data_IF_346389526164
#
_entry.id   IF_346389526164
#
_cell.length_a   1.000
_cell.length_b   1.000
_cell.length_c   1.000
_cell.angle_alpha   90.00
_cell.angle_beta   90.00
_cell.angle_gamma   90.00
#
_symmetry.space_group_name_H-M   'P 1'
#
loop_
_entity.id
_entity.type
_entity.pdbx_description
1 polymer ?
#
# COMPACT_ATOMS: atom_id res chain seq x y z
N UNK A 1 32.38 45.96 19.81
CA UNK A 1 31.63 46.25 18.99
C UNK A 1 31.43 45.06 18.24
N UNK A 2 30.01 44.16 18.42
CA UNK A 2 29.03 43.10 17.64
C UNK A 2 30.48 42.35 16.71
N UNK A 3 31.05 41.35 17.44
CA UNK A 3 30.74 40.04 16.34
C UNK A 3 29.54 39.30 16.60
N UNK A 4 28.68 39.55 15.36
CA UNK A 4 27.31 39.23 15.34
C UNK A 4 27.42 37.84 15.18
N UNK A 5 27.02 36.76 16.44
CA UNK A 5 25.74 35.94 16.30
C UNK A 5 25.76 35.16 14.70
N UNK A 6 25.72 34.66 14.51
CA UNK A 6 24.99 33.10 13.76
C UNK A 6 25.89 32.32 13.17
N UNK A 7 26.35 31.27 14.23
CA UNK A 7 27.01 29.97 13.38
C UNK A 7 26.03 28.74 13.88
N UNK A 8 25.00 28.96 14.05
CA UNK A 8 23.84 27.95 14.26
C UNK A 8 22.77 28.35 13.08
N UNK A 9 22.58 28.16 11.95
CA UNK A 9 21.81 28.01 10.65
C UNK A 9 21.99 26.45 10.73
N UNK A 10 20.82 25.95 12.16
CA UNK A 10 20.01 25.11 11.68
C UNK A 10 20.19 24.24 10.66
N UNK A 11 20.00 22.97 11.81
CA UNK A 11 20.55 21.57 11.75
C UNK A 11 18.62 21.41 10.97
N UNK A 12 18.22 22.18 10.29
CA UNK A 12 16.74 21.92 9.81
C UNK A 12 16.66 21.38 8.59
N UNK A 13 17.07 20.13 8.26
CA UNK A 13 17.55 19.31 6.68
C UNK A 13 17.45 18.26 7.85
N UNK A 14 16.81 17.74 8.98
CA UNK A 14 16.88 16.66 9.56
C UNK A 14 15.55 16.34 10.11
N UNK A 15 14.62 15.46 8.38
CA UNK A 15 13.71 14.97 8.75
C UNK A 15 12.68 15.81 7.69
N UNK A 16 13.65 15.26 6.18
CA UNK A 16 12.51 15.07 5.58
C UNK A 16 11.65 13.51 5.59
N UNK A 17 10.74 13.17 6.49
CA UNK A 17 9.93 12.19 6.77
C UNK A 17 9.76 11.33 5.51
N UNK A 18 10.25 10.98 4.93
CA UNK A 18 9.67 10.11 4.07
C UNK A 18 8.59 9.40 4.39
N UNK A 19 7.43 10.21 4.29
CA UNK A 19 6.30 10.02 4.97
C UNK A 19 5.52 8.85 3.58
N UNK A 20 5.61 7.35 3.92
CA UNK A 20 5.70 6.55 3.05
C UNK A 20 4.54 6.63 2.16
N UNK A 21 5.14 6.93 1.02
CA UNK A 21 3.82 6.87 -0.10
C UNK A 21 2.77 6.14 -0.09
N UNK A 22 1.77 5.90 0.08
CA UNK A 22 0.70 5.50 0.61
C UNK A 22 -0.52 5.95 -0.71
N UNK A 23 0.17 6.80 -1.51
CA UNK A 23 -0.94 6.61 -2.91
C UNK A 23 -1.49 5.46 -3.38
N UNK A 24 -0.23 4.44 -3.48
CA UNK A 24 -0.29 3.28 -4.66
C UNK A 24 -0.43 1.74 -3.86
N UNK A 25 -1.64 1.74 -3.58
CA UNK A 25 -1.82 0.30 -2.95
C UNK A 25 -2.07 -1.00 -3.70
N UNK A 26 -1.47 -1.81 -3.33
CA UNK A 26 -2.12 -3.58 -3.95
C UNK A 26 -2.19 -4.18 -3.35
N UNK A 27 -3.04 -5.64 -3.50
CA UNK A 27 -3.41 -7.03 -2.33
C UNK A 27 -2.08 -7.54 -2.14
N UNK A 28 -2.13 -8.49 -1.17
CA UNK A 28 -1.29 -9.06 -0.78
C UNK A 28 -1.71 -10.36 -0.76
N UNK A 29 -0.94 -12.18 -0.94
CA UNK A 29 -1.11 -13.48 -0.62
C UNK A 29 0.33 -13.88 0.30
N UNK A 30 -0.59 -13.91 1.36
CA UNK A 30 0.86 -15.19 2.21
C UNK A 30 0.82 -16.30 1.82
N UNK A 31 1.65 -16.80 0.90
CA UNK A 31 2.15 -17.96 0.12
C UNK A 31 2.64 -19.13 1.02
N UNK A 32 3.05 -18.82 2.22
CA UNK A 32 3.43 -19.47 3.30
C UNK A 32 1.89 -20.55 4.09
N UNK A 33 0.95 -19.75 3.74
CA UNK A 33 -0.37 -20.33 4.44
C UNK A 33 -1.27 -20.94 3.10
N UNK A 34 -0.84 -20.69 2.38
CA UNK A 34 -1.47 -21.39 1.15
C UNK A 34 -1.53 -22.83 1.00
N UNK A 35 -2.42 -23.91 1.23
CA UNK A 35 -2.11 -25.30 1.12
C UNK A 35 -1.11 -25.95 -0.56
N UNK A 36 -0.49 -26.78 -0.41
CA UNK A 36 0.48 -26.57 -1.58
C UNK A 36 1.03 -25.58 -1.87
N UNK A 37 1.36 -24.22 -1.94
CA UNK A 37 2.12 -23.89 -2.28
C UNK A 37 4.07 -24.10 -1.95
N UNK A 38 4.70 -24.01 -2.82
CA UNK A 38 6.36 -24.10 -2.75
C UNK A 38 7.21 -22.90 -2.40
N UNK A 39 6.17 -21.62 -2.39
CA UNK A 39 6.79 -20.46 -2.07
C UNK A 39 6.32 -19.87 -0.68
N UNK A 40 7.63 -19.51 0.21
CA UNK A 40 7.54 -19.44 1.59
C UNK A 40 7.70 -17.91 1.63
N UNK A 41 6.59 -16.68 1.39
CA UNK A 41 6.38 -15.44 1.41
C UNK A 41 5.27 -14.85 1.35
N UNK A 42 4.98 -13.19 0.95
CA UNK A 42 3.86 -12.52 0.33
C UNK A 42 4.36 -12.32 -0.21
N UNK A 43 3.47 -12.16 -1.61
CA UNK A 43 3.26 -12.02 -2.78
C UNK A 43 2.16 -10.78 -3.75
N UNK A 44 2.55 -10.05 -4.23
CA UNK A 44 1.86 -9.19 -4.75
C UNK A 44 0.59 -10.18 -5.46
N UNK A 45 -0.44 -9.57 -5.62
CA UNK A 45 -1.84 -9.87 -6.70
C UNK A 45 -2.60 -9.07 -6.66
N UNK A 46 -2.14 -8.89 -8.24
CA UNK A 46 -2.57 -8.07 -9.33
C UNK A 46 -4.32 -7.82 -9.44
N UNK A 47 -4.60 -9.58 -9.69
CA UNK A 47 -5.85 -9.98 -10.06
C UNK A 47 -6.66 -9.42 -8.70
N UNK A 48 -6.15 -9.56 -7.75
CA UNK A 48 -7.01 -9.18 -6.38
C UNK A 48 -7.01 -7.74 -6.01
N UNK A 49 -5.66 -7.12 -6.21
CA UNK A 49 -5.79 -5.44 -6.38
C UNK A 49 -6.58 -4.77 -7.85
N UNK A 50 -7.08 -5.25 -8.36
CA UNK A 50 -7.95 -5.05 -9.89
C UNK A 50 -9.44 -4.79 -9.05
N UNK A 51 -9.56 -6.35 -8.12
CA UNK A 51 -10.85 -6.02 -8.09
C UNK A 51 -11.42 -5.59 -6.56
N UNK A 52 -10.00 -5.23 -6.13
CA UNK A 52 -10.26 -4.57 -4.52
C UNK A 52 -10.52 -2.72 -5.39
N UNK A 53 -9.57 -2.54 -6.57
CA UNK A 53 -9.99 -1.09 -6.62
C UNK A 53 -11.01 -0.32 -7.16
N UNK A 54 -11.87 -1.51 -7.87
CA UNK A 54 -13.48 -1.63 -8.52
C UNK A 54 -14.33 -0.48 -7.38
N UNK A 55 -13.33 -1.11 -5.78
CA UNK A 55 -14.72 -0.36 -5.22
C UNK A 55 -14.56 0.84 -4.74
N UNK A 56 -13.61 1.82 -5.78
CA UNK A 56 -13.53 2.98 -5.21
C UNK A 56 -13.30 4.23 -6.18
N UNK A 57 -14.72 4.24 -6.83
CA UNK A 57 -14.59 4.45 -8.07
C UNK A 57 -14.50 5.98 -7.95
N UNK A 58 -13.80 6.78 -9.15
CA UNK A 58 -13.37 8.18 -8.97
C UNK A 58 -12.58 8.33 -7.81
N UNK A 59 -12.18 7.81 -6.91
CA UNK A 59 -11.43 7.72 -5.81
C UNK A 59 -9.90 7.29 -5.89
N UNK A 60 -9.86 6.09 -6.64
CA UNK A 60 -8.47 5.88 -7.58
C UNK A 60 -8.97 5.07 -8.87
N UNK A 61 -8.02 5.15 -9.65
CA UNK A 61 -7.08 4.14 -10.90
C UNK A 61 -6.30 2.85 -11.02
N UNK A 62 -7.04 1.97 -11.44
CA UNK A 62 -6.33 1.00 -11.87
C UNK A 62 -5.17 1.24 -12.93
N UNK A 63 -4.08 1.26 -12.68
CA UNK A 63 -3.07 1.45 -13.84
C UNK A 63 -2.62 -0.14 -14.37
N UNK A 64 -2.89 -1.17 -14.43
CA UNK A 64 -2.61 -2.53 -14.52
C UNK A 64 -1.56 -3.11 -13.38
N UNK A 65 -1.17 -2.70 -12.20
CA UNK A 65 -0.25 -2.93 -11.54
C UNK A 65 -0.77 -2.51 -9.77
N UNK A 66 -1.22 -1.52 -9.75
CA UNK A 66 -1.53 -0.83 -8.42
C UNK A 66 -2.50 -0.20 -8.40
N UNK A 67 -3.57 0.39 -7.44
CA UNK A 67 -4.49 1.30 -7.07
C UNK A 67 -4.01 2.55 -6.75
N UNK A 68 -4.10 3.58 -7.82
CA UNK A 68 -3.80 4.76 -7.28
C UNK A 68 -4.52 5.82 -6.86
N UNK A 69 -4.50 6.01 -5.92
CA UNK A 69 -5.17 7.12 -5.46
C UNK A 69 -5.27 8.54 -6.24
N UNK A 70 -6.41 9.01 -6.78
CA UNK A 70 -6.29 9.88 -7.27
C UNK A 70 -6.55 11.51 -6.72
N UNK A 71 -5.81 12.55 -6.82
CA UNK A 71 -4.95 13.42 -6.51
C UNK A 71 -6.18 14.19 -5.14
N UNK A 72 -7.34 13.66 -5.33
CA UNK A 72 -8.40 14.26 -3.75
C UNK A 72 -8.75 12.58 -3.48
N UNK A 73 -8.87 11.49 -3.76
CA UNK A 73 -8.90 10.27 -2.98
C UNK A 73 -8.11 10.06 -1.89
N UNK A 74 -8.37 9.65 -0.72
CA UNK A 74 -7.50 8.92 -0.03
C UNK A 74 -8.51 7.69 0.30
N UNK A 75 -7.79 6.90 0.09
CA UNK A 75 -8.08 5.26 0.74
C UNK A 75 -7.09 4.66 1.83
N UNK A 76 -8.28 4.32 3.02
CA UNK A 76 -7.73 3.99 4.12
C UNK A 76 -6.87 2.39 3.99
N UNK A 77 -5.49 2.77 4.32
CA UNK A 77 -5.21 1.20 4.42
C UNK A 77 -6.05 -0.09 4.88
N UNK A 78 -6.02 0.16 6.08
CA UNK A 78 -7.80 -0.25 6.37
C UNK A 78 -9.21 -0.57 5.86
N UNK A 79 -9.32 0.18 5.33
CA UNK A 79 -10.49 -0.19 4.50
C UNK A 79 -9.82 -1.21 3.44
N UNK A 80 -9.14 -0.61 2.40
CA UNK A 80 -8.48 -1.29 1.37
C UNK A 80 -7.95 -2.77 1.65
N UNK A 81 -7.32 -3.25 3.00
CA UNK A 81 -6.95 -4.64 3.25
C UNK A 81 -8.31 -5.62 3.07
N UNK A 82 -9.42 -4.44 3.62
CA UNK A 82 -10.83 -5.09 4.13
C UNK A 82 -11.44 -5.26 2.63
N UNK A 83 -11.37 -4.84 1.28
CA UNK A 83 -11.58 -5.09 0.44
C UNK A 83 -10.69 -6.02 -0.82
N UNK A 84 -9.32 -6.07 0.09
CA UNK A 84 -8.16 -7.31 -0.34
C UNK A 84 -8.92 -8.89 0.39
N UNK A 85 -9.55 -8.16 1.39
CA UNK A 85 -9.67 -9.89 1.99
C UNK A 85 -10.92 -10.24 1.30
N UNK A 86 -12.21 -9.57 1.42
CA UNK A 86 -13.30 -9.87 0.38
C UNK A 86 -13.16 -10.39 -0.87
N UNK A 87 -12.27 -10.14 -1.97
CA UNK A 87 -11.69 -9.80 -2.84
C UNK A 87 -11.18 -11.63 -2.82
N UNK A 88 -9.92 -11.67 -2.07
CA UNK A 88 -9.51 -13.20 -1.63
C UNK A 88 -10.66 -14.32 -1.10
N UNK A 89 -11.15 -13.91 -0.19
CA UNK A 89 -12.53 -14.73 -0.06
C UNK A 89 -13.23 -15.18 -1.42
N UNK A 90 -13.71 -14.63 -1.95
CA UNK A 90 -14.20 -15.20 -3.27
C UNK A 90 -13.70 -15.99 -4.78
N UNK A 91 -12.00 -15.37 -4.00
CA UNK A 91 -11.49 -16.28 -5.09
C UNK A 91 -10.62 -17.39 -4.51
N UNK A 92 -11.14 -17.47 -3.49
CA UNK A 92 -11.40 -19.31 -2.50
C UNK A 92 -9.72 -19.26 -1.60
N UNK A 93 -9.65 -17.76 -1.24
CA UNK A 93 -8.80 -17.67 -0.18
C UNK A 93 -8.92 -17.39 1.53
N UNK A 94 -8.36 -17.82 2.62
CA UNK A 94 -8.96 -17.35 3.64
C UNK A 94 -8.54 -15.85 4.16
N UNK A 95 -9.07 -15.20 5.03
CA UNK A 95 -8.98 -13.77 5.44
C UNK A 95 -7.47 -13.81 5.90
N UNK A 96 -7.00 -14.60 6.69
CA UNK A 96 -5.46 -14.90 7.19
C UNK A 96 -4.28 -15.63 6.37
N UNK A 97 -4.45 -15.26 4.96
CA UNK A 97 -3.86 -15.42 3.70
C UNK A 97 -3.71 -14.31 2.77
N UNK A 98 -4.43 -13.23 3.66
CA UNK A 98 -4.40 -11.90 2.45
C UNK A 98 -4.30 -11.00 3.17
N UNK A 99 -3.30 -9.81 2.29
CA UNK A 99 -2.68 -8.57 3.13
C UNK A 99 -2.96 -7.41 1.91
N UNK A 100 -2.58 -6.53 2.77
CA UNK A 100 -2.30 -4.90 1.72
C UNK A 100 -0.73 -4.12 1.86
N UNK A 101 -0.30 -4.36 0.84
CA UNK A 101 1.06 -3.33 0.87
C UNK A 101 0.81 -2.20 -0.50
N UNK A 102 1.71 -1.54 -0.76
CA UNK A 102 1.96 -0.20 -1.46
C UNK A 102 3.00 -0.22 -2.65
N UNK A 103 2.75 0.05 -3.31
CA UNK A 103 3.84 0.29 -4.85
C UNK A 103 4.36 -0.88 -5.24
N UNK A 104 3.46 -1.81 -5.56
CA UNK A 104 3.17 -2.98 -5.71
C UNK A 104 4.78 -3.97 -4.90
N UNK A 105 4.64 -3.94 -3.96
CA UNK A 105 5.14 -4.67 -2.99
C UNK A 105 4.38 -5.30 -1.91
N UNK A 106 4.91 -6.07 -1.09
CA UNK A 106 4.48 -6.76 0.18
C UNK A 106 5.37 -6.92 0.88
#
# INVERSE_FOLDING_TARGET
MSALKSIILSSLLIGASQAKDHSSHNCCINWSKVPGSNYNGWGVNWGLTHIACDHYPGAATWNEQTCNENYNGAIGGGDFISKCQDAGQANGYTRDQIGAGYRGTC
#
